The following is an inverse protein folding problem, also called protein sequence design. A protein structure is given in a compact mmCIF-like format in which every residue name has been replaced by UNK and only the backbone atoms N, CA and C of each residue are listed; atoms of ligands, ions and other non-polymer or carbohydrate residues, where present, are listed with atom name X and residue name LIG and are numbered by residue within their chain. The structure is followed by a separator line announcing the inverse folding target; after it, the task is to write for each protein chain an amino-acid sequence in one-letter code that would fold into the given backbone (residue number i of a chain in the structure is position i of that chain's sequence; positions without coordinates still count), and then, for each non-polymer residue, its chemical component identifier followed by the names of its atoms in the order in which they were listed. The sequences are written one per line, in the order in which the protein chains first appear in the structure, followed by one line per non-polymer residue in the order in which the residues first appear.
data_IF_075136519307
#
_entry.id   IF_075136519307
#
_cell.length_a   1.000
_cell.length_b   1.000
_cell.length_c   1.000
_cell.angle_alpha   90.00
_cell.angle_beta   90.00
_cell.angle_gamma   90.00
#
_symmetry.space_group_name_H-M   'P 1'
#
loop_
_entity.id
_entity.type
_entity.pdbx_description
1 polymer ?
#
# COMPACT_ATOMS: atom_id res chain seq x y z
N UNK A 1 24.65 19.82 18.42
CA UNK A 1 23.61 19.95 17.01
C UNK A 1 22.56 18.47 17.56
N UNK A 2 21.10 18.99 17.75
CA UNK A 2 19.83 18.44 18.49
C UNK A 2 19.54 17.29 18.11
N UNK A 3 19.17 16.18 19.00
CA UNK A 3 18.85 14.75 18.44
C UNK A 3 17.38 15.03 18.26
N UNK A 4 16.46 14.11 17.07
CA UNK A 4 15.24 14.40 16.89
C UNK A 4 15.09 12.55 17.61
N UNK A 5 14.25 12.91 18.16
CA UNK A 5 13.37 11.74 18.70
C UNK A 5 12.65 10.59 17.72
N UNK A 6 13.13 9.32 17.45
CA UNK A 6 12.65 8.62 16.33
C UNK A 6 10.92 8.18 17.79
N UNK A 7 9.96 8.32 17.21
CA UNK A 7 8.80 7.74 18.01
C UNK A 7 8.71 6.06 17.91
N UNK A 8 8.43 5.44 18.99
CA UNK A 8 9.14 3.99 19.23
C UNK A 8 8.68 2.74 18.53
N UNK A 9 8.84 2.45 17.85
CA UNK A 9 8.47 1.40 16.71
C UNK A 9 9.91 1.22 16.18
N UNK A 10 10.33 0.61 16.51
CA UNK A 10 12.40 0.57 16.20
C UNK A 10 12.99 -0.59 14.97
N UNK A 11 12.18 -0.24 13.70
CA UNK A 11 12.23 -1.31 12.39
C UNK A 11 11.97 -0.36 11.24
N UNK A 12 12.39 -0.55 9.81
CA UNK A 12 12.27 0.53 8.63
C UNK A 12 10.81 -0.05 9.24
N UNK A 13 10.18 1.19 8.62
CA UNK A 13 8.47 1.56 8.60
C UNK A 13 7.99 0.72 6.91
N UNK A 14 7.28 -0.03 6.37
CA UNK A 14 6.59 -0.38 5.32
C UNK A 14 5.78 0.62 4.75
N UNK A 15 5.75 0.74 3.74
CA UNK A 15 4.89 1.70 2.84
C UNK A 15 4.66 0.67 1.54
N UNK A 16 3.35 1.00 1.60
CA UNK A 16 3.18 -0.61 0.15
C UNK A 16 2.11 0.18 -0.77
N UNK A 17 2.54 0.74 -1.92
CA UNK A 17 1.51 1.34 -2.86
C UNK A 17 1.10 0.26 -4.02
N UNK A 18 -0.19 0.56 -4.20
CA UNK A 18 -1.17 -0.16 -5.10
C UNK A 18 -1.16 0.69 -6.14
N UNK A 19 -0.34 0.26 -7.42
CA UNK A 19 -0.44 1.27 -8.84
C UNK A 19 -0.77 0.27 -9.96
N UNK A 20 -0.92 0.78 -11.56
CA UNK A 20 -0.64 -0.16 -12.66
C UNK A 20 -0.24 0.72 -13.39
N UNK A 21 0.82 0.67 -14.40
CA UNK A 21 1.01 1.34 -15.82
C UNK A 21 -0.51 2.03 -16.72
N UNK A 22 -1.83 1.35 -16.12
CA UNK A 22 -2.88 1.59 -16.87
C UNK A 22 -3.47 2.88 -16.04
N UNK A 23 -2.78 3.07 -14.92
CA UNK A 23 -3.72 4.32 -14.18
C UNK A 23 -2.73 5.29 -14.37
N UNK A 24 -3.70 6.55 -15.20
CA UNK A 24 -3.28 8.10 -15.83
C UNK A 24 -3.05 8.46 -13.82
N UNK A 25 -3.60 7.96 -12.95
CA UNK A 25 -4.16 8.94 -11.65
C UNK A 25 -2.61 8.46 -10.97
N UNK A 26 -2.36 7.79 -11.21
CA UNK A 26 -1.24 6.76 -10.16
C UNK A 26 0.87 7.48 -10.38
N UNK A 27 0.58 7.92 -11.74
CA UNK A 27 1.86 9.12 -12.04
C UNK A 27 2.58 9.73 -10.67
N UNK A 28 2.33 10.55 -10.06
CA UNK A 28 1.97 11.30 -8.59
C UNK A 28 2.37 10.46 -7.65
N UNK A 29 1.60 9.65 -7.46
CA UNK A 29 2.28 8.47 -6.25
C UNK A 29 3.25 7.49 -6.25
N UNK A 30 3.51 7.30 -7.58
CA UNK A 30 4.50 6.63 -7.85
C UNK A 30 5.56 7.42 -7.59
N UNK A 31 6.18 8.97 -7.61
CA UNK A 31 6.92 9.67 -7.78
C UNK A 31 6.86 9.67 -5.73
N UNK A 32 5.96 9.86 -5.16
CA UNK A 32 6.37 9.65 -4.08
C UNK A 32 6.66 8.57 -3.35
N UNK A 33 6.61 7.68 -3.73
CA UNK A 33 7.22 6.12 -3.17
C UNK A 33 8.65 6.23 -3.98
N UNK A 34 8.75 6.76 -4.97
CA UNK A 34 10.57 6.63 -5.02
C UNK A 34 11.20 7.80 -4.87
N UNK A 35 10.62 8.99 -3.80
CA UNK A 35 11.03 9.53 -2.74
C UNK A 35 11.13 9.29 -1.57
N UNK A 36 10.32 8.07 -1.08
CA UNK A 36 10.34 7.21 0.40
C UNK A 36 10.92 6.47 0.42
N UNK A 37 11.31 5.84 -1.03
CA UNK A 37 12.54 4.60 -1.11
C UNK A 37 13.91 5.09 -1.04
N UNK A 38 14.39 6.36 -0.79
CA UNK A 38 15.24 6.69 -0.43
C UNK A 38 15.50 6.96 0.55
N UNK A 39 14.56 6.67 1.75
CA UNK A 39 14.88 6.94 3.32
C UNK A 39 15.36 5.62 3.90
N UNK A 40 16.26 5.57 4.40
CA UNK A 40 16.91 4.25 5.50
C UNK A 40 16.03 3.96 5.98
N UNK A 41 15.09 4.75 6.67
CA UNK A 41 14.00 4.27 7.73
C UNK A 41 12.44 3.51 6.53
N UNK A 42 12.48 3.42 5.40
CA UNK A 42 11.46 3.09 4.62
C UNK A 42 11.72 1.94 3.93
N UNK A 43 11.04 0.76 4.34
CA UNK A 43 10.80 0.05 3.23
C UNK A 43 9.81 0.09 2.20
N UNK A 44 9.73 0.79 1.13
CA UNK A 44 8.85 1.13 -0.18
C UNK A 44 8.51 0.01 -0.82
N UNK A 45 7.28 -0.68 -0.81
CA UNK A 45 6.93 -1.42 -1.86
C UNK A 45 5.86 -1.79 -2.94
N UNK A 46 6.03 -1.69 -4.27
CA UNK A 46 5.09 -1.09 -5.30
C UNK A 46 4.68 -2.48 -5.65
N UNK A 47 2.85 -3.03 -5.52
CA UNK A 47 2.60 -3.70 -6.26
C UNK A 47 1.73 -3.18 -7.28
N UNK A 48 1.64 -4.17 -8.34
CA UNK A 48 0.94 -3.53 -9.71
C UNK A 48 -0.37 -4.23 -9.91
N UNK A 49 -1.40 -3.78 -9.94
CA UNK A 49 -3.01 -4.32 -9.77
C UNK A 49 -2.89 -4.61 -10.99
N UNK A 50 -3.86 -5.92 -11.24
CA UNK A 50 -4.61 -6.33 -12.70
C UNK A 50 -5.94 -5.69 -13.38
N UNK A 51 -6.40 -5.28 -12.19
CA UNK A 51 -7.84 -4.44 -12.60
C UNK A 51 -7.78 -3.67 -14.02
N UNK A 52 -6.88 -2.96 -14.41
CA UNK A 52 -7.06 -1.91 -15.02
C UNK A 52 -6.63 -2.88 -16.64
N UNK A 53 -6.28 -4.33 -16.76
CA UNK A 53 -5.59 -4.68 -17.76
C UNK A 53 -6.90 -5.05 -18.78
N UNK A 54 -8.05 -4.38 -18.47
CA UNK A 54 -9.35 -4.70 -19.82
C UNK A 54 -9.03 -3.20 -20.33
N UNK A 55 -8.50 -2.52 -19.93
CA UNK A 55 -8.75 -1.44 -20.87
C UNK A 55 -7.35 -1.09 -21.93
N UNK A 56 -6.68 -2.38 -22.19
CA UNK A 56 -6.33 -2.52 -23.48
C UNK A 56 -4.87 -2.58 -23.44
N UNK A 57 -4.27 -1.98 -22.38
CA UNK A 57 -2.41 -1.59 -22.01
C UNK A 57 -2.52 -2.99 -20.37
N UNK A 58 -2.11 -3.96 -20.67
CA UNK A 58 -1.85 -4.91 -19.77
C UNK A 58 -0.41 -4.67 -19.25
N UNK A 59 -0.60 -4.59 -18.04
CA UNK A 59 0.47 -4.10 -17.00
C UNK A 59 1.63 -5.48 -17.01
N UNK A 60 2.94 -5.59 -17.14
CA UNK A 60 3.38 -6.71 -17.07
C UNK A 60 3.94 -6.85 -15.61
N UNK A 61 3.83 -5.85 -15.02
CA UNK A 61 4.10 -6.20 -13.23
C UNK A 61 2.97 -6.61 -12.47
N UNK A 62 1.94 -6.54 -13.25
CA UNK A 62 0.54 -6.70 -12.37
C UNK A 62 0.31 -7.80 -12.52
N UNK A 63 -0.18 -8.38 -11.20
CA UNK A 63 -0.75 -9.73 -10.79
C UNK A 63 -2.00 -9.73 -10.06
N UNK A 64 -3.19 -11.14 -10.65
CA UNK A 64 -4.36 -11.24 -9.56
C UNK A 64 -3.95 -11.10 -8.03
N UNK A 65 -2.76 -11.46 -7.59
CA UNK A 65 -1.95 -12.00 -6.41
C UNK A 65 -2.29 -10.65 -5.40
N UNK A 66 -2.06 -9.39 -6.34
CA UNK A 66 -1.18 -8.35 -5.75
C UNK A 66 -2.74 -7.52 -5.52
N UNK A 67 -3.49 -7.40 -6.49
CA UNK A 67 -5.30 -6.90 -6.94
C UNK A 67 -5.57 -7.62 -5.58
N UNK A 68 -5.45 -9.24 -5.19
CA UNK A 68 -6.04 -9.79 -4.16
C UNK A 68 -5.45 -9.16 -2.83
N UNK A 69 -4.38 -9.16 -2.59
CA UNK A 69 -3.66 -8.52 -1.50
C UNK A 69 -4.56 -6.51 -1.14
N UNK A 70 -4.72 -6.12 -2.30
CA UNK A 70 -5.16 -5.10 -2.14
C UNK A 70 -6.55 -5.00 -1.59
N UNK A 71 -7.11 -5.68 -2.07
CA UNK A 71 -8.55 -6.42 -1.80
C UNK A 71 -9.01 -6.79 -0.15
N UNK A 72 -7.93 -7.36 0.45
CA UNK A 72 -8.19 -7.77 1.50
C UNK A 72 -7.42 -6.78 2.31
N UNK A 73 -6.44 -5.41 2.55
CA UNK A 73 -6.62 -4.23 2.82
C UNK A 73 -7.92 -3.93 3.10
N UNK A 74 -9.05 -3.28 2.13
CA UNK A 74 -9.86 -2.80 1.92
C UNK A 74 -11.23 -3.38 2.65
N UNK A 75 -10.71 -4.85 2.84
CA UNK A 75 -11.69 -5.53 4.10
C UNK A 75 -11.47 -5.70 5.50
N UNK A 76 -10.12 -5.25 5.66
CA UNK A 76 -10.01 -5.11 7.11
C UNK A 76 -9.34 -3.68 7.78
N UNK A 77 -8.97 -3.01 6.75
CA UNK A 77 -8.88 -1.33 6.88
C UNK A 77 -10.39 -0.65 7.06
N UNK A 78 -10.63 0.16 7.70
CA UNK A 78 -11.36 0.96 7.84
C UNK A 78 -11.14 1.95 6.51
N UNK A 79 -12.07 2.41 6.00
CA UNK A 79 -12.08 3.36 5.17
C UNK A 79 -12.22 4.91 5.68
N UNK A 80 -12.35 5.54 6.52
CA UNK A 80 -12.67 6.38 7.39
C UNK A 80 -11.93 6.75 8.62
N UNK A 81 -10.86 5.76 9.17
CA UNK A 81 -10.31 6.37 9.83
C UNK A 81 -10.67 5.54 10.92
N UNK A 82 -11.72 5.58 11.61
CA UNK A 82 -12.54 4.62 12.84
C UNK A 82 -12.33 3.61 12.85
N UNK A 83 -11.78 3.18 14.12
CA UNK A 83 -11.78 1.89 14.23
C UNK A 83 -12.60 0.87 14.05
N UNK A 84 -12.62 -0.46 13.13
CA UNK A 84 -12.98 -1.25 12.77
C UNK A 84 -13.68 -1.79 13.58
N UNK A 85 -15.10 -2.12 14.37
CA UNK A 85 -15.24 -3.49 15.28
C UNK A 85 -14.63 -4.42 15.07
N UNK A 86 -13.87 -5.27 16.19
CA UNK A 86 -13.88 -6.86 15.80
C UNK A 86 -14.97 -7.11 16.07
N UNK A 87 -15.88 -8.40 15.06
CA UNK A 87 -16.81 -9.04 15.09
C UNK A 87 -16.44 -9.95 16.35
N UNK A 88 -17.34 -9.56 17.42
CA UNK A 88 -16.90 -10.57 18.49
C UNK A 88 -16.86 -12.20 18.33
N UNK A 89 -15.43 -12.50 18.58
CA UNK A 89 -15.64 -13.72 18.59
C UNK A 89 -16.78 -14.39 19.20
N UNK A 90 -17.70 -15.25 18.58
CA UNK A 90 -19.28 -16.08 18.81
C UNK A 90 -18.06 -17.04 19.60
N UNK A 91 -18.30 -16.98 21.08
CA UNK A 91 -17.99 -18.26 21.67
C UNK A 91 -19.36 -19.22 21.07
N UNK A 92 -19.16 -19.43 20.99
CA UNK A 92 -18.82 -21.18 20.74
C UNK A 92 -18.82 -22.03 22.05
#
# INVERSE_FOLDING_TARGET
MAEGKAGQGNGPWAVELFTSQGCSSCPPADALLGTLARRPDIVALSFHVDYWDYIGWKDRFASKATTERQRAYARTLPRDGGRRPRPSARHQ
#
